data_IF_963573091881
#
_entry.id   IF_963573091881
#
_cell.length_a   1.000
_cell.length_b   1.000
_cell.length_c   1.000
_cell.angle_alpha   90.00
_cell.angle_beta   90.00
_cell.angle_gamma   90.00
#
_symmetry.space_group_name_H-M   'P 1'
#
loop_
_entity.id
_entity.type
_entity.pdbx_description
1 polymer ?
#
# COMPACT_ATOMS: atom_id res chain seq x y z
N UNK A 1 15.41 18.44 11.02
CA UNK A 1 15.88 17.32 11.34
C UNK A 1 14.80 16.66 12.64
N UNK A 2 14.08 15.70 11.68
CA UNK A 2 12.74 14.67 12.56
C UNK A 2 13.52 14.29 13.65
N UNK A 3 13.25 13.75 15.15
CA UNK A 3 13.52 13.42 15.92
C UNK A 3 14.10 12.38 15.57
N UNK A 4 15.38 11.04 16.06
CA UNK A 4 15.44 10.14 15.81
C UNK A 4 14.29 8.86 16.09
N UNK A 5 13.57 8.70 15.29
CA UNK A 5 12.94 7.44 15.61
C UNK A 5 13.73 6.20 15.24
N UNK A 6 13.50 5.55 16.68
CA UNK A 6 14.01 4.44 16.64
C UNK A 6 13.09 3.04 15.62
N UNK A 7 13.65 2.70 14.90
CA UNK A 7 13.02 1.11 14.08
C UNK A 7 12.75 0.21 15.18
N UNK A 8 11.33 -0.12 14.83
CA UNK A 8 10.55 -0.82 15.39
C UNK A 8 10.59 -2.43 14.87
N UNK A 9 10.76 -2.54 14.13
CA UNK A 9 11.65 -3.52 13.28
C UNK A 9 12.34 -3.48 12.38
N UNK A 10 13.50 -4.09 12.36
CA UNK A 10 14.80 -4.04 11.53
C UNK A 10 14.64 -5.84 10.83
N UNK A 11 14.94 -5.81 9.58
CA UNK A 11 15.25 -7.24 9.23
C UNK A 11 17.26 -7.07 8.48
N UNK A 12 17.53 -7.55 8.05
CA UNK A 12 18.80 -8.23 8.00
C UNK A 12 19.01 -8.97 7.04
N UNK A 13 19.46 -9.27 5.54
CA UNK A 13 19.98 -10.32 4.90
C UNK A 13 18.66 -11.00 4.95
N UNK A 14 17.01 -10.69 4.65
CA UNK A 14 16.78 -11.98 5.28
C UNK A 14 16.04 -12.39 3.53
N UNK A 15 16.21 -13.80 3.44
CA UNK A 15 16.04 -14.51 2.05
C UNK A 15 15.11 -16.31 2.59
N UNK A 16 14.77 -16.24 1.64
CA UNK A 16 13.26 -17.19 1.66
C UNK A 16 13.08 -17.95 0.40
N UNK A 17 13.29 -19.26 0.12
CA UNK A 17 13.06 -20.24 -1.21
C UNK A 17 12.13 -21.09 -0.80
N UNK A 18 10.98 -21.37 -1.42
CA UNK A 18 10.11 -22.53 -2.07
C UNK A 18 10.45 -23.57 -3.19
N UNK A 19 11.32 -23.91 -3.09
CA UNK A 19 11.63 -25.23 -3.86
C UNK A 19 12.64 -24.28 -4.50
N UNK A 20 12.65 -24.28 -5.66
CA UNK A 20 12.87 -23.53 -7.06
C UNK A 20 12.81 -21.62 -6.64
N UNK A 21 11.66 -21.24 -5.96
CA UNK A 21 11.34 -20.18 -5.86
C UNK A 21 11.82 -19.20 -4.94
N UNK A 22 12.28 -18.23 -5.35
CA UNK A 22 13.17 -17.14 -4.43
C UNK A 22 12.00 -15.91 -3.81
N UNK A 23 11.66 -16.28 -2.88
CA UNK A 23 10.00 -15.67 -2.50
C UNK A 23 10.74 -14.28 -1.82
N UNK A 24 12.10 -14.29 -0.80
CA UNK A 24 12.52 -13.25 -0.54
C UNK A 24 14.16 -13.48 -0.96
N UNK A 25 15.13 -12.30 -0.92
CA UNK A 25 16.15 -12.36 -1.86
C UNK A 25 17.18 -11.18 -1.06
N UNK A 26 17.69 -11.26 -0.17
CA UNK A 26 18.76 -10.51 0.57
C UNK A 26 18.13 -9.25 0.97
N UNK A 27 16.64 -9.48 1.73
CA UNK A 27 15.95 -7.89 1.85
C UNK A 27 16.33 -7.77 3.07
N UNK A 28 17.04 -6.23 2.55
CA UNK A 28 17.26 -5.23 4.11
C UNK A 28 16.33 -4.09 3.98
N UNK A 29 15.21 -4.17 5.15
CA UNK A 29 14.50 -3.55 5.60
C UNK A 29 14.04 -3.17 7.22
N UNK A 30 13.80 -1.58 7.25
CA UNK A 30 13.39 -1.13 8.62
C UNK A 30 12.46 -0.43 8.65
N UNK A 31 11.23 -0.49 9.39
CA UNK A 31 9.94 0.11 10.04
C UNK A 31 10.16 0.78 11.06
N UNK A 32 10.03 2.22 11.41
CA UNK A 32 10.00 3.19 12.02
C UNK A 32 8.81 3.22 13.27
N UNK A 33 9.34 3.19 14.54
CA UNK A 33 8.33 3.22 15.67
C UNK A 33 6.79 3.95 15.16
N UNK A 34 6.03 3.68 15.44
CA UNK A 34 4.51 4.15 15.51
C UNK A 34 4.58 4.58 14.09
N UNK A 35 4.88 4.45 13.21
CA UNK A 35 4.84 4.61 11.37
C UNK A 35 3.68 3.74 10.86
N UNK A 36 3.14 4.32 9.97
CA UNK A 36 2.37 3.15 9.25
C UNK A 36 2.93 3.21 7.49
N UNK A 37 3.67 1.44 7.83
CA UNK A 37 4.49 1.24 5.83
C UNK A 37 3.55 0.26 5.64
N UNK A 38 3.96 0.45 4.12
CA UNK A 38 3.32 -0.43 3.55
C UNK A 38 4.10 -1.29 2.67
N UNK A 39 3.85 -2.45 2.50
CA UNK A 39 4.34 -3.19 1.71
C UNK A 39 4.00 -3.53 0.19
N UNK A 40 4.23 -2.71 -0.40
CA UNK A 40 3.81 -2.45 -2.01
C UNK A 40 4.55 -3.54 -3.06
N UNK A 41 3.55 -3.41 -3.94
CA UNK A 41 4.44 -5.03 -5.49
C UNK A 41 3.30 -5.77 -5.85
N UNK A 42 4.05 -6.04 -7.28
CA UNK A 42 3.08 -7.16 -7.95
C UNK A 42 2.72 -8.38 -7.26
N UNK A 43 1.71 -9.56 -7.17
CA UNK A 43 1.38 -10.27 -7.11
C UNK A 43 3.20 -11.37 -7.07
N UNK A 44 2.96 -12.52 -6.20
CA UNK A 44 4.35 -13.05 -6.15
C UNK A 44 6.08 -12.10 -5.61
N UNK A 45 5.71 -10.71 -5.40
CA UNK A 45 6.94 -10.09 -5.26
C UNK A 45 7.35 -10.35 -3.94
N UNK A 46 6.66 -11.21 -2.62
CA UNK A 46 7.64 -11.89 -1.34
C UNK A 46 6.77 -10.98 -0.30
N UNK A 47 5.65 -9.93 -1.08
CA UNK A 47 5.24 -9.01 0.41
C UNK A 47 4.52 -9.80 1.80
N UNK A 48 3.99 -10.88 1.27
CA UNK A 48 3.33 -11.60 2.39
C UNK A 48 3.92 -12.75 2.98
N UNK A 49 4.80 -13.29 1.95
CA UNK A 49 5.97 -14.08 2.47
C UNK A 49 7.00 -13.00 3.60
N UNK A 50 7.66 -11.42 3.76
CA UNK A 50 8.25 -10.78 4.23
C UNK A 50 6.92 -10.42 5.65
N UNK A 51 5.55 -10.06 5.46
CA UNK A 51 4.55 -9.58 6.61
C UNK A 51 4.76 -11.50 7.54
N UNK A 52 4.66 -12.51 7.11
CA UNK A 52 4.74 -13.69 7.33
C UNK A 52 5.81 -13.54 8.38
N UNK A 53 7.14 -13.71 7.83
CA UNK A 53 8.40 -13.89 8.21
C UNK A 53 8.71 -12.87 9.52
N UNK A 54 8.19 -11.72 9.63
CA UNK A 54 7.70 -10.70 10.89
C UNK A 54 6.92 -11.07 11.76
N UNK A 55 5.96 -11.75 11.11
CA UNK A 55 4.98 -12.28 12.07
C UNK A 55 5.34 -13.80 12.94
N UNK A 56 6.45 -14.15 12.55
CA UNK A 56 6.39 -15.62 12.76
C UNK A 56 5.71 -16.71 12.67
N UNK A 57 5.21 -16.11 11.15
CA UNK A 57 4.59 -17.53 10.87
C UNK A 57 4.99 -18.40 10.19
N UNK A 58 5.92 -17.75 9.19
CA UNK A 58 7.04 -18.22 8.55
C UNK A 58 8.44 -17.90 8.77
N UNK A 59 9.48 -19.02 8.69
CA UNK A 59 10.78 -18.11 8.68
C UNK A 59 11.44 -18.25 7.54
N UNK A 60 12.89 -17.15 7.49
CA UNK A 60 13.48 -16.60 6.70
C UNK A 60 14.42 -18.12 6.73
N UNK A 61 15.18 -18.24 5.37
CA UNK A 61 16.29 -19.51 5.37
C UNK A 61 17.89 -19.23 6.05
N UNK A 62 17.44 -17.34 5.53
CA UNK A 62 18.79 -16.83 6.12
C UNK A 62 18.46 -15.40 6.45
N UNK A 63 19.09 -14.77 7.31
CA UNK A 63 18.70 -12.85 7.47
C UNK A 63 18.24 -12.85 9.48
N UNK A 64 18.11 -11.95 9.56
CA UNK A 64 17.92 -11.90 11.16
C UNK A 64 16.66 -10.60 10.94
N UNK A 65 15.72 -10.88 12.00
CA UNK A 65 14.64 -10.24 12.39
C UNK A 65 14.83 -9.50 13.71
N UNK A 66 14.73 -8.74 13.73
CA UNK A 66 14.46 -7.92 14.79
C UNK A 66 12.66 -6.69 15.42
N UNK A 67 12.63 -7.17 16.86
CA UNK A 67 11.47 -6.39 16.93
C UNK A 67 11.56 -5.17 18.05
N UNK A 68 11.53 -4.36 18.39
CA UNK A 68 11.90 -3.26 19.67
C UNK A 68 13.43 -4.38 19.97
N UNK A 69 14.27 -3.98 18.98
CA UNK A 69 15.41 -4.16 19.33
C UNK A 69 15.97 -5.55 19.63
N UNK A 70 14.91 -6.44 19.83
CA UNK A 70 15.06 -7.95 20.27
C UNK A 70 15.08 -9.10 19.14
N UNK A 71 16.13 -9.74 18.62
CA UNK A 71 15.64 -10.86 18.31
C UNK A 71 14.89 -11.87 18.25
N UNK A 72 13.78 -11.68 16.73
CA UNK A 72 12.49 -12.83 16.67
C UNK A 72 12.94 -13.93 15.85
N UNK A 73 13.88 -13.80 15.45
CA UNK A 73 14.06 -14.84 14.08
C UNK A 73 13.18 -16.15 14.23
N UNK A 74 14.22 -16.62 15.13
CA UNK A 74 13.46 -18.46 15.85
C UNK A 74 12.56 -17.93 16.70
N UNK A 75 11.66 -17.13 17.29
CA UNK A 75 10.54 -17.00 17.85
C UNK A 75 8.98 -17.24 17.62
N UNK A 76 8.28 -17.76 18.18
CA UNK A 76 7.06 -18.32 17.35
C UNK A 76 6.15 -16.93 17.96
N UNK A 77 4.96 -16.95 16.79
CA UNK A 77 4.35 -15.92 16.48
C UNK A 77 3.48 -15.94 18.25
N UNK A 78 3.11 -16.02 18.84
CA UNK A 78 2.31 -16.00 20.02
C UNK A 78 3.09 -15.34 21.23
N UNK A 79 4.92 -15.05 20.94
CA UNK A 79 5.97 -15.12 21.81
C UNK A 79 6.61 -13.18 21.00
N UNK A 80 6.15 -12.64 20.15
CA UNK A 80 6.12 -11.57 19.07
C UNK A 80 5.69 -10.63 19.99
N UNK A 81 4.27 -10.42 20.19
CA UNK A 81 3.57 -9.44 20.90
C UNK A 81 3.27 -8.33 19.66
N UNK A 82 2.80 -8.91 18.82
CA UNK A 82 1.89 -8.43 17.11
C UNK A 82 0.56 -9.23 18.02
N UNK A 83 -0.49 -7.62 16.49
CA UNK A 83 -1.92 -8.10 15.99
C UNK A 83 -1.56 -8.33 14.54
N UNK A 84 -2.15 -9.80 14.52
CA UNK A 84 -2.11 -10.36 12.90
C UNK A 84 -3.46 -10.12 12.18
N UNK A 85 -3.61 -9.36 11.24
CA UNK A 85 -5.16 -9.70 10.27
C UNK A 85 -4.87 -10.04 8.97
N UNK A 86 -5.66 -11.59 8.44
CA UNK A 86 -5.41 -12.17 7.74
C UNK A 86 -6.53 -11.25 6.19
N UNK A 87 -6.37 -11.78 5.62
CA UNK A 87 -6.83 -11.36 4.47
C UNK A 87 -8.14 -11.71 3.68
N UNK A 88 -8.80 -12.73 4.51
CA UNK A 88 -10.01 -13.37 5.24
C UNK A 88 -10.72 -12.98 6.26
N UNK A 89 -9.79 -12.34 6.88
CA UNK A 89 -10.18 -11.87 8.59
C UNK A 89 -10.04 -12.91 9.40
N UNK A 90 -10.00 -14.31 8.89
CA UNK A 90 -9.97 -15.31 10.12
C UNK A 90 -10.98 -15.50 10.97
N UNK A 91 -12.59 -15.05 10.94
CA UNK A 91 -13.32 -14.45 11.85
C UNK A 91 -13.40 -15.99 12.52
N UNK A 92 -13.51 -16.11 13.76
CA UNK A 92 -14.59 -17.39 14.57
C UNK A 92 -16.09 -17.15 14.04
N UNK A 93 -16.04 -17.85 13.31
CA UNK A 93 -17.52 -18.13 13.01
C UNK A 93 -18.80 -18.25 14.13
N UNK A 94 -18.50 -18.92 14.91
CA UNK A 94 -19.36 -19.74 16.09
C UNK A 94 -19.49 -18.40 17.24
N UNK A 95 -18.70 -17.64 17.16
CA UNK A 95 -18.72 -16.77 18.34
C UNK A 95 -18.97 -15.29 17.67
N UNK A 96 -20.08 -14.51 18.07
CA UNK A 96 -20.36 -13.50 18.69
C UNK A 96 -18.99 -12.31 18.13
N UNK A 97 -19.08 -11.12 17.78
CA UNK A 97 -18.36 -10.17 17.79
C UNK A 97 -17.62 -9.95 19.08
N UNK A 98 -18.19 -9.46 20.24
CA UNK A 98 -17.82 -9.70 21.41
C UNK A 98 -16.84 -10.89 21.86
N UNK A 99 -17.43 -11.99 21.58
CA UNK A 99 -16.45 -12.92 21.93
C UNK A 99 -14.98 -13.58 20.46
N UNK A 100 -15.05 -12.61 19.47
CA UNK A 100 -14.39 -12.62 18.45
C UNK A 100 -12.94 -11.80 19.06
N UNK A 101 -13.49 -10.38 19.55
CA UNK A 101 -12.43 -9.63 19.96
C UNK A 101 -11.90 -9.61 21.29
N UNK A 102 -12.83 -9.98 22.25
CA UNK A 102 -12.40 -11.15 23.68
C UNK A 102 -11.33 -12.24 23.74
N UNK A 103 -11.55 -12.89 22.59
CA UNK A 103 -10.85 -14.16 22.31
C UNK A 103 -9.03 -14.01 23.24
N UNK A 104 -8.41 -13.33 22.10
CA UNK A 104 -6.88 -13.05 23.03
C UNK A 104 -6.75 -13.05 24.47
N UNK A 105 -7.62 -11.65 24.76
CA UNK A 105 -7.58 -11.67 26.36
C UNK A 105 -7.73 -13.10 27.07
N UNK A 106 -8.71 -13.71 26.74
CA UNK A 106 -9.72 -14.73 27.62
C UNK A 106 -8.47 -15.99 27.40
N UNK A 107 -7.49 -16.30 26.38
CA UNK A 107 -6.41 -17.26 25.98
C UNK A 107 -5.40 -16.37 27.25
N UNK A 108 -5.26 -15.41 27.35
CA UNK A 108 -4.03 -14.95 27.82
C UNK A 108 -4.50 -14.99 29.57
N UNK A 109 -5.53 -15.26 30.05
CA UNK A 109 -6.55 -14.99 31.09
C UNK A 109 -6.56 -14.00 31.95
N UNK A 110 -6.62 -12.91 30.68
CA UNK A 110 -7.26 -11.75 31.55
C UNK A 110 -8.50 -12.07 32.57
N UNK A 111 -8.24 -11.04 33.69
CA UNK A 111 -9.76 -11.30 34.13
C UNK A 111 -11.20 -10.09 33.66
N UNK A 112 -12.10 -11.27 33.88
CA UNK A 112 -13.30 -10.56 33.15
C UNK A 112 -13.62 -9.29 32.88
N UNK A 113 -13.51 -8.58 34.09
CA UNK A 113 -14.05 -6.98 34.05
C UNK A 113 -13.15 -6.09 33.07
N UNK A 114 -11.50 -6.72 32.86
CA UNK A 114 -10.96 -6.12 32.06
C UNK A 114 -11.01 -6.10 30.98
N UNK A 115 -11.74 -7.29 30.76
CA UNK A 115 -11.91 -7.86 29.12
C UNK A 115 -13.00 -7.48 28.89
N UNK A 116 -14.11 -7.16 29.81
CA UNK A 116 -15.22 -6.00 29.07
C UNK A 116 -15.13 -4.97 28.43
N UNK A 117 -14.67 -4.12 29.91
CA UNK A 117 -13.87 -3.11 29.61
C UNK A 117 -13.10 -2.74 28.30
N UNK A 118 -12.34 -3.58 27.88
CA UNK A 118 -11.23 -3.44 27.01
C UNK A 118 -12.28 -3.67 25.57
N UNK A 119 -13.35 -4.81 25.60
CA UNK A 119 -13.64 -4.93 23.98
C UNK A 119 -14.79 -3.50 24.35
N UNK A 120 -15.63 -3.38 25.16
CA UNK A 120 -16.23 -1.93 25.16
C UNK A 120 -15.92 -1.00 24.89
N UNK A 121 -14.24 -0.99 24.93
CA UNK A 121 -13.35 0.51 24.34
C UNK A 121 -13.40 0.30 22.59
N UNK A 122 -12.80 -0.97 22.66
CA UNK A 122 -12.40 -1.23 21.36
C UNK A 122 -13.57 -1.69 20.25
N UNK A 123 -14.81 -1.67 20.47
CA UNK A 123 -15.73 -2.00 20.04
C UNK A 123 -16.83 -0.63 19.59
N UNK A 124 -16.41 0.41 20.22
CA UNK A 124 -16.72 2.03 20.12
C UNK A 124 -15.52 2.69 18.81
N UNK A 125 -13.95 2.32 19.34
CA UNK A 125 -13.28 2.70 18.57
C UNK A 125 -13.23 2.17 17.09
N UNK A 126 -14.23 1.05 17.12
CA UNK A 126 -13.64 0.74 15.69
C UNK A 126 -15.52 0.92 14.87
N UNK A 127 -16.07 1.29 15.52
CA UNK A 127 -17.51 1.78 15.16
C UNK A 127 -18.36 0.29 14.98
N UNK A 128 -18.24 -0.33 15.88
CA UNK A 128 -18.96 -1.49 16.12
C UNK A 128 -20.02 -1.13 17.47
N UNK A 129 -20.30 -0.62 17.97
CA UNK A 129 -20.69 0.20 19.15
C UNK A 129 -22.28 -0.74 18.89
N UNK A 130 -23.28 -2.02 19.65
CA UNK A 130 -24.10 -2.10 19.39
C UNK A 130 -23.91 -3.41 18.57
N UNK A 131 -23.02 -3.88 18.70
CA UNK A 131 -23.27 -5.06 17.62
C UNK A 131 -22.27 -6.17 18.24
N UNK A 132 -22.12 -6.35 19.75
CA UNK A 132 -21.42 -7.20 20.20
C UNK A 132 -22.27 -8.39 20.14
N UNK A 133 -23.63 -8.73 20.52
CA UNK A 133 -24.00 -10.00 20.36
C UNK A 133 -24.09 -10.66 19.01
N UNK A 134 -24.05 -9.57 17.59
CA UNK A 134 -24.50 -10.04 16.84
C UNK A 134 -23.11 -11.59 15.81
N UNK A 135 -23.22 -12.06 15.22
CA UNK A 135 -22.29 -13.42 14.59
C UNK A 135 -21.27 -12.40 13.68
N UNK A 136 -20.41 -12.67 12.74
CA UNK A 136 -19.75 -12.62 11.79
C UNK A 136 -20.47 -12.69 10.55
N UNK A 137 -21.43 -13.71 10.13
CA UNK A 137 -22.26 -13.79 9.52
C UNK A 137 -23.14 -12.82 9.24
N UNK A 138 -23.60 -11.92 10.20
CA UNK A 138 -24.74 -11.14 10.12
C UNK A 138 -24.09 -9.74 10.08
N UNK A 139 -22.44 -9.52 10.06
CA UNK A 139 -21.82 -8.51 9.64
C UNK A 139 -21.46 -8.13 7.84
N UNK A 140 -21.45 -6.85 7.59
CA UNK A 140 -21.16 -6.58 6.30
C UNK A 140 -19.41 -7.05 5.53
N UNK A 141 -18.38 -6.66 4.71
CA UNK A 141 -17.58 -7.18 4.93
C UNK A 141 -16.67 -6.14 5.70
N UNK A 142 -16.80 -4.52 5.52
CA UNK A 142 -15.69 -3.80 6.38
C UNK A 142 -16.27 -3.86 7.73
N UNK A 143 -17.51 -3.96 8.21
CA UNK A 143 -17.63 -4.66 9.51
C UNK A 143 -16.72 -5.64 9.95
N UNK A 144 -16.76 -6.76 9.51
CA UNK A 144 -15.66 -7.97 9.45
C UNK A 144 -14.64 -7.70 9.63
N UNK A 145 -14.04 -6.68 8.92
CA UNK A 145 -12.68 -5.94 9.00
C UNK A 145 -12.70 -5.44 10.23
N UNK A 146 -13.18 -4.54 10.59
CA UNK A 146 -13.62 -3.42 11.98
C UNK A 146 -13.86 -4.44 12.95
N UNK A 147 -13.98 -5.50 13.28
CA UNK A 147 -14.10 -6.46 14.19
C UNK A 147 -12.21 -7.27 14.21
N UNK A 148 -11.95 -7.90 13.10
CA UNK A 148 -10.40 -8.52 13.18
C UNK A 148 -9.47 -7.58 13.63
N UNK A 149 -10.00 -5.99 12.73
CA UNK A 149 -8.56 -5.32 13.46
C UNK A 149 -8.62 -4.95 15.49
N UNK A 150 -9.77 -4.65 15.69
CA UNK A 150 -10.68 -4.90 17.15
C UNK A 150 -10.21 -5.84 17.82
N UNK A 151 -9.94 -7.68 17.29
CA UNK A 151 -9.33 -8.36 18.49
C UNK A 151 -7.71 -8.71 18.13
N UNK A 152 -7.18 -7.97 16.79
CA UNK A 152 -6.00 -7.99 16.87
C UNK A 152 -5.22 -7.18 17.72
N UNK A 153 -6.04 -5.66 17.79
CA UNK A 153 -5.18 -4.91 18.89
C UNK A 153 -6.11 -4.86 20.61
N UNK A 154 -6.92 -5.70 20.51
CA UNK A 154 -7.28 -6.04 22.14
C UNK A 154 -6.10 -6.81 22.92
N UNK A 155 -5.26 -7.30 22.46
CA UNK A 155 -3.84 -7.63 23.13
C UNK A 155 -2.76 -6.57 23.43
N UNK A 156 -3.35 -5.29 22.77
CA UNK A 156 -1.97 -4.39 22.91
C UNK A 156 -1.24 -4.44 22.59
N UNK A 157 -0.76 -4.95 21.04
CA UNK A 157 0.27 -5.52 20.22
C UNK A 157 1.08 -3.76 20.25
N UNK A 158 2.96 -4.36 20.11
CA UNK A 158 3.58 -3.30 19.62
C UNK A 158 3.49 -2.90 17.89
N UNK A 159 3.68 -4.05 17.96
CA UNK A 159 3.18 -4.12 16.20
C UNK A 159 1.69 -4.99 15.52
N UNK A 160 1.32 -3.78 14.67
CA UNK A 160 0.00 -4.48 13.66
C UNK A 160 0.42 -4.98 12.35
N UNK A 161 0.15 -5.90 12.04
CA UNK A 161 0.42 -6.58 10.42
C UNK A 161 -0.99 -6.98 9.50
N UNK A 162 -1.24 -6.14 8.93
CA UNK A 162 -1.92 -6.45 8.07
C UNK A 162 -1.93 -7.11 6.64
N UNK A 163 -2.44 -7.90 6.54
CA UNK A 163 -2.03 -8.56 4.87
C UNK A 163 -4.08 -8.76 4.15
N UNK A 164 -3.27 -7.82 2.76
CA UNK A 164 -4.58 -7.25 2.18
C UNK A 164 -5.68 -6.64 3.06
N UNK A 165 -5.72 -5.85 3.10
CA UNK A 165 -6.98 -5.71 4.44
C UNK A 165 -8.12 -4.97 3.65
N UNK A 166 -7.68 -4.69 2.49
CA UNK A 166 -9.01 -3.95 1.80
C UNK A 166 -9.58 -4.79 0.19
N UNK A 167 -8.67 -5.94 0.03
CA UNK A 167 -8.92 -6.96 -0.94
C UNK A 167 -9.98 -7.29 -1.49
N UNK A 168 -11.34 -7.40 -0.64
CA UNK A 168 -12.72 -8.24 -1.02
C UNK A 168 -13.68 -7.52 -0.67
N UNK A 169 -13.26 -5.96 -0.85
CA UNK A 169 -14.29 -4.62 -0.65
C UNK A 169 -14.78 -3.98 -1.96
N UNK A 170 -15.94 -3.63 -1.89
CA UNK A 170 -16.89 -2.99 -2.76
C UNK A 170 -15.97 -1.24 -2.60
N UNK A 171 -15.82 -0.91 -3.75
CA UNK A 171 -15.09 0.64 -3.95
C UNK A 171 -15.46 1.88 -2.86
N UNK A 172 -16.93 1.85 -2.54
CA UNK A 172 -16.80 2.35 -1.51
C UNK A 172 -16.75 2.21 -0.46
N UNK A 173 -17.02 1.00 0.37
CA UNK A 173 -16.41 0.60 1.42
C UNK A 173 -14.74 0.16 1.59
N UNK A 174 -14.28 0.69 0.84
CA UNK A 174 -12.62 0.05 0.49
C UNK A 174 -12.41 1.43 1.13
N UNK A 175 -12.87 3.07 0.67
CA UNK A 175 -13.07 4.44 0.38
C UNK A 175 -12.46 4.80 2.03
N UNK A 176 -14.30 4.32 2.14
CA UNK A 176 -14.43 4.37 4.00
C UNK A 176 -13.21 3.97 4.80
N UNK A 177 -13.06 2.86 4.90
CA UNK A 177 -12.20 1.75 5.63
C UNK A 177 -10.77 2.61 5.23
N UNK A 178 -10.39 2.92 4.09
CA UNK A 178 -8.73 3.67 4.64
C UNK A 178 -8.73 4.50 4.89
N UNK A 179 -10.01 5.52 4.92
CA UNK A 179 -10.02 6.99 5.50
C UNK A 179 -10.28 6.49 7.15
N UNK A 180 -10.61 5.53 7.66
CA UNK A 180 -11.15 5.05 8.94
C UNK A 180 -9.61 4.68 9.17
N UNK A 181 -9.14 3.47 8.52
CA UNK A 181 -7.63 3.20 8.95
C UNK A 181 -6.94 4.32 9.33
N UNK A 182 -6.14 5.21 8.36
CA UNK A 182 -5.61 5.95 8.92
C UNK A 182 -6.20 6.95 9.65
N UNK A 183 -7.32 7.48 10.38
CA UNK A 183 -7.59 8.02 11.67
C UNK A 183 -7.32 7.13 12.55
N UNK A 184 -7.58 5.75 12.55
CA UNK A 184 -6.91 4.97 14.03
C UNK A 184 -5.84 4.75 13.96
N UNK A 185 -5.11 4.63 12.98
CA UNK A 185 -3.51 4.77 13.33
C UNK A 185 -2.86 6.28 13.82
N UNK A 186 -3.32 7.07 13.80
CA UNK A 186 -3.69 8.58 14.33
C UNK A 186 -3.58 8.96 15.43
N UNK A 187 -4.57 7.92 16.41
CA UNK A 187 -5.13 7.98 17.33
C UNK A 187 -4.10 7.04 18.72
N UNK A 188 -3.98 5.77 18.07
CA UNK A 188 -3.86 4.91 18.52
C UNK A 188 -1.89 4.64 18.65
N UNK A 189 -1.49 4.95 17.21
CA UNK A 189 -0.09 5.32 17.14
C UNK A 189 0.76 3.91 17.21
N UNK A 190 0.11 3.03 17.16
CA UNK A 190 0.71 1.58 16.91
C UNK A 190 1.10 1.19 15.33
N UNK A 191 2.72 0.80 15.40
CA UNK A 191 3.47 0.28 14.17
C UNK A 191 2.58 -0.01 13.56
N UNK A 192 2.15 -0.25 12.60
CA UNK A 192 1.52 -0.80 11.64
C UNK A 192 2.68 -1.33 10.46
N UNK A 193 2.28 -2.52 10.14
CA UNK A 193 2.72 -2.90 8.31
C UNK A 193 1.40 -3.34 7.42
N UNK A 194 1.43 -2.45 6.37
CA UNK A 194 0.65 -3.31 5.67
C UNK A 194 0.81 -3.63 4.47
N UNK A 195 0.34 -4.53 3.84
CA UNK A 195 0.59 -5.35 2.47
C UNK A 195 -0.64 -5.14 1.55
N UNK A 196 -0.19 -4.85 0.44
CA UNK A 196 -1.21 -4.37 -0.43
C UNK A 196 -0.95 -4.22 -1.86
N UNK A 197 -1.31 -4.55 -3.03
CA UNK A 197 -0.79 -4.27 -4.29
C UNK A 197 -1.41 -3.13 -4.94
N UNK A 198 -2.24 -2.83 -4.24
CA UNK A 198 -3.28 -1.56 -4.63
C UNK A 198 -2.38 -0.14 -4.61
N UNK A 199 -2.22 0.54 -5.75
CA UNK A 199 -1.35 1.72 -5.39
C UNK A 199 -2.17 2.78 -4.47
N UNK A 200 -3.12 2.95 -4.95
CA UNK A 200 -4.12 3.94 -4.04
C UNK A 200 -4.34 3.80 -2.73
N UNK A 201 -4.20 2.36 -2.55
CA UNK A 201 -3.99 1.89 -1.26
C UNK A 201 -3.15 2.49 -0.39
N UNK A 202 -1.50 2.46 -0.65
CA UNK A 202 -0.67 2.62 -0.43
C UNK A 202 -0.44 4.33 -0.24
N UNK A 203 -0.94 4.83 -1.39
CA UNK A 203 -0.38 6.32 -1.44
C UNK A 203 -1.36 6.89 -0.67
N UNK A 204 -2.17 6.78 -0.19
CA UNK A 204 -3.68 7.32 0.79
C UNK A 204 -3.00 6.94 2.30
N UNK A 205 -2.56 5.52 2.25
CA UNK A 205 -3.13 5.45 4.36
C UNK A 205 -1.51 5.57 4.56
N UNK A 206 -0.32 5.29 3.80
CA UNK A 206 0.82 5.28 4.63
C UNK A 206 1.91 6.07 4.71
N UNK A 207 2.45 6.18 5.78
CA UNK A 207 3.76 7.37 5.91
C UNK A 207 4.80 6.79 4.95
N UNK A 208 4.78 5.88 4.96
CA UNK A 208 6.00 5.03 4.02
C UNK A 208 5.59 4.22 3.53
N UNK A 209 6.49 3.83 2.25
CA UNK A 209 5.86 2.56 1.01
C UNK A 209 7.26 1.89 0.87
N UNK A 210 7.33 0.68 1.13
CA UNK A 210 8.35 -0.16 0.14
C UNK A 210 8.03 -1.27 -0.67
N UNK A 211 8.32 -0.32 -2.36
CA UNK A 211 7.93 -0.64 -3.22
C UNK A 211 8.73 -2.27 -3.32
N UNK A 212 8.36 -3.46 -3.69
CA UNK A 212 9.06 -4.93 -3.71
C UNK A 212 8.80 -5.41 -5.11
N UNK A 213 9.86 -5.58 -5.33
CA UNK A 213 9.57 -6.57 -6.81
C UNK A 213 10.89 -8.19 -7.19
N UNK A 214 10.51 -9.06 -6.96
CA UNK A 214 10.50 -10.39 -7.28
C UNK A 214 11.65 -10.27 -6.25
N UNK A 215 10.83 -10.35 -5.17
CA UNK A 215 12.03 -11.05 -3.50
C UNK A 215 12.33 -9.89 -2.64
N UNK A 216 12.85 -8.39 -3.85
CA UNK A 216 13.78 -7.54 -3.43
C UNK A 216 12.52 -6.06 -2.98
N UNK A 217 13.28 -5.26 -2.52
CA UNK A 217 12.97 -4.58 -2.06
C UNK A 217 13.56 -3.14 -3.43
N UNK A 218 13.06 -2.59 -3.89
CA UNK A 218 13.73 -1.33 -4.85
C UNK A 218 13.77 -0.41 -4.29
N UNK A 219 12.88 0.51 -3.77
CA UNK A 219 13.04 1.63 -3.21
C UNK A 219 11.83 1.53 -1.68
N UNK A 220 12.03 2.71 -1.08
CA UNK A 220 11.50 3.02 0.34
C UNK A 220 11.53 4.24 0.61
N UNK A 221 10.83 4.90 0.82
CA UNK A 221 9.85 6.58 0.85
C UNK A 221 8.84 6.92 1.33
N UNK A 222 9.04 8.32 1.68
CA UNK A 222 7.38 8.84 1.31
C UNK A 222 6.21 8.63 0.17
N UNK A 223 5.21 8.16 0.38
CA UNK A 223 4.62 8.34 -0.99
C UNK A 223 5.11 9.38 -2.25
N UNK A 224 5.47 10.85 -1.71
CA UNK A 224 5.54 11.90 -2.66
C UNK A 224 6.81 11.28 -2.96
N UNK A 225 7.98 10.98 -2.18
CA UNK A 225 9.67 10.56 -2.53
C UNK A 225 9.09 9.70 -3.84
N UNK A 226 8.71 8.57 -3.50
CA UNK A 226 8.71 7.17 -4.66
C UNK A 226 8.10 7.54 -5.69
N UNK A 227 6.62 8.41 -5.75
CA UNK A 227 5.85 9.06 -6.99
C UNK A 227 7.01 9.78 -7.71
N UNK A 228 7.29 11.39 -7.00
CA UNK A 228 8.21 12.21 -7.70
C UNK A 228 9.56 11.91 -7.67
N UNK A 229 10.19 11.33 -7.08
CA UNK A 229 11.65 10.80 -7.14
C UNK A 229 11.88 9.22 -7.23
N UNK A 230 10.96 8.37 -8.27
CA UNK A 230 11.53 7.04 -8.34
C UNK A 230 13.16 5.99 -8.46
N UNK A 231 13.21 5.54 -7.99
CA UNK A 231 14.72 5.15 -8.11
C UNK A 231 15.00 4.46 -9.06
N UNK A 232 14.09 3.37 -9.83
CA UNK A 232 14.24 3.05 -11.36
C UNK A 232 12.79 3.06 -12.28
N UNK A 233 13.12 2.62 -13.16
CA UNK A 233 11.53 2.73 -14.60
C UNK A 233 10.81 2.08 -13.99
N UNK A 234 11.08 0.38 -13.08
CA UNK A 234 10.20 -0.45 -12.53
C UNK A 234 9.27 0.53 -11.64
N UNK A 235 10.32 1.20 -10.29
CA UNK A 235 9.00 1.84 -9.55
C UNK A 235 8.07 3.04 -10.30
N UNK A 236 9.01 3.76 -11.28
CA UNK A 236 7.89 4.95 -11.80
C UNK A 236 6.75 4.14 -12.77
N UNK A 237 6.64 3.09 -13.35
CA UNK A 237 5.55 2.62 -14.13
C UNK A 237 4.60 1.93 -13.09
N UNK A 238 5.04 1.18 -12.27
CA UNK A 238 4.74 0.31 -11.05
C UNK A 238 3.72 1.43 -10.03
N UNK A 239 4.15 2.36 -9.82
CA UNK A 239 3.36 3.50 -9.30
C UNK A 239 1.86 4.64 -10.21
N UNK A 240 1.96 4.19 -11.24
CA UNK A 240 0.73 4.99 -12.32
C UNK A 240 1.69 4.95 -13.43
N UNK A 241 0.53 5.32 -14.36
CA UNK A 241 0.99 4.73 -15.87
C UNK A 241 1.98 6.30 -16.19
N UNK A 242 2.86 5.94 -17.52
CA UNK A 242 4.36 6.62 -17.86
C UNK A 242 3.75 6.76 -19.47
N UNK A 243 4.54 7.51 -19.50
CA UNK A 243 4.43 7.70 -21.16
C UNK A 243 6.08 7.69 -21.65
N UNK A 244 6.46 7.36 -23.09
CA UNK A 244 7.68 7.36 -23.02
C UNK A 244 7.86 8.53 -24.26
N UNK A 245 8.47 9.50 -23.86
CA UNK A 245 9.39 10.61 -24.69
C UNK A 245 10.82 10.56 -24.97
N UNK A 246 11.41 10.46 -26.22
CA UNK A 246 12.55 10.22 -26.24
C UNK A 246 13.71 9.34 -25.74
N UNK A 247 12.96 8.13 -25.41
CA UNK A 247 13.72 6.99 -24.70
C UNK A 247 13.65 7.45 -22.95
N UNK A 248 13.09 8.39 -22.58
CA UNK A 248 13.06 9.01 -21.00
C UNK A 248 11.22 8.76 -20.74
N UNK A 249 11.19 8.17 -19.68
CA UNK A 249 9.88 8.10 -18.92
C UNK A 249 9.10 9.19 -18.23
N UNK A 250 8.15 9.76 -18.94
CA UNK A 250 7.23 10.85 -18.48
C UNK A 250 5.55 10.43 -17.62
N UNK A 251 5.29 11.55 -16.77
CA UNK A 251 4.01 11.48 -16.73
C UNK A 251 2.93 11.55 -17.78
N UNK A 252 2.01 11.20 -17.46
CA UNK A 252 0.91 11.88 -18.98
C UNK A 252 0.49 12.88 -18.55
N UNK A 253 0.03 13.28 -17.11
CA UNK A 253 0.13 14.72 -16.67
C UNK A 253 1.08 15.31 -16.58
N UNK A 254 2.11 15.18 -16.82
CA UNK A 254 3.53 16.25 -17.40
C UNK A 254 3.01 16.51 -18.42
N UNK A 255 2.48 15.96 -19.17
CA UNK A 255 2.47 16.19 -20.58
C UNK A 255 1.74 17.32 -20.95
N UNK A 256 1.98 18.13 -21.94
CA UNK A 256 1.22 19.73 -21.77
C UNK A 256 0.98 19.66 -23.78
N UNK A 257 -0.50 19.90 -24.48
CA UNK A 257 -0.70 20.12 -25.69
C UNK A 257 -0.92 21.44 -25.75
N UNK A 258 -0.86 21.58 -27.28
CA UNK A 258 -0.95 22.91 -27.55
C UNK A 258 -0.82 22.95 -28.88
N UNK A 259 -1.70 23.98 -29.26
CA UNK A 259 -2.42 24.21 -31.02
C UNK A 259 -1.03 24.95 -32.11
N UNK A 260 -0.18 25.37 -31.10
CA UNK A 260 0.72 25.73 -31.24
C UNK A 260 1.93 24.69 -31.55
N UNK A 261 2.94 25.29 -32.38
CA UNK A 261 4.70 24.46 -31.87
C UNK A 261 5.54 25.83 -31.30
N UNK A 262 5.42 24.82 -30.15
CA UNK A 262 6.62 25.86 -28.96
C UNK A 262 7.89 24.54 -29.19
N UNK A 263 8.97 25.74 -28.39
CA UNK A 263 10.10 25.32 -28.00
C UNK A 263 9.76 23.71 -27.66
N UNK A 264 10.80 23.26 -27.72
CA UNK A 264 11.02 21.56 -27.52
C UNK A 264 9.33 20.77 -27.19
N UNK A 265 8.59 21.10 -28.39
CA UNK A 265 7.32 20.42 -28.62
C UNK A 265 7.43 19.49 -29.62
N UNK A 266 7.02 18.66 -30.00
CA UNK A 266 6.63 17.79 -30.96
C UNK A 266 5.12 17.77 -31.36
N UNK A 267 5.25 17.37 -33.10
CA UNK A 267 3.69 17.33 -33.51
C UNK A 267 3.37 16.13 -33.50
N UNK A 268 2.22 15.45 -32.94
CA UNK A 268 1.45 14.27 -32.61
C UNK A 268 0.12 14.29 -33.51
N UNK A 269 -0.33 13.34 -33.86
CA UNK A 269 -1.80 13.19 -34.04
C UNK A 269 -2.77 12.72 -33.12
N UNK A 270 -3.75 13.71 -32.59
CA UNK A 270 -5.19 12.75 -31.56
C UNK A 270 -5.51 11.51 -32.46
N UNK A 271 -5.43 10.35 -31.69
CA UNK A 271 -5.72 9.03 -32.22
C UNK A 271 -7.14 9.03 -31.29
N UNK A 272 -7.34 8.98 -30.28
CA UNK A 272 -8.74 9.35 -29.39
C UNK A 272 -8.69 10.37 -28.10
N UNK A 273 -9.81 10.80 -28.14
CA UNK A 273 -9.98 11.65 -26.59
C UNK A 273 -11.29 11.04 -25.67
N UNK A 274 -10.83 10.52 -24.66
CA UNK A 274 -11.72 9.82 -23.76
C UNK A 274 -12.10 10.70 -22.38
N UNK A 275 -13.04 10.46 -22.28
CA UNK A 275 -13.58 11.91 -20.85
C UNK A 275 -13.74 11.03 -20.05
N UNK A 276 -13.05 10.76 -18.99
CA UNK A 276 -13.21 9.97 -17.68
C UNK A 276 -13.22 10.31 -16.12
N UNK A 277 -14.13 11.01 -16.02
CA UNK A 277 -15.33 11.38 -15.16
C UNK A 277 -14.09 13.20 -14.95
N UNK A 278 -13.20 13.52 -14.12
CA UNK A 278 -12.97 14.97 -13.87
C UNK A 278 -11.22 14.95 -14.57
N UNK A 279 -11.17 14.00 -15.31
CA UNK A 279 -9.72 13.69 -16.14
C UNK A 279 -10.36 13.76 -17.82
N UNK A 280 -9.71 13.87 -18.57
CA UNK A 280 -9.36 13.54 -19.95
C UNK A 280 -8.15 13.31 -20.55
N UNK A 281 -8.24 11.91 -20.83
CA UNK A 281 -6.93 10.91 -21.20
C UNK A 281 -6.96 11.50 -23.14
N UNK A 282 -5.74 11.98 -23.57
CA UNK A 282 -6.12 11.77 -24.97
C UNK A 282 -4.59 11.02 -25.69
N UNK A 283 -5.30 10.15 -26.43
CA UNK A 283 -4.27 9.31 -26.70
C UNK A 283 -3.57 9.86 -28.11
N UNK A 284 -2.20 9.92 -28.15
CA UNK A 284 -1.31 10.45 -29.57
C UNK A 284 -0.65 9.81 -29.73
N UNK A 285 -0.25 9.90 -31.44
CA UNK A 285 0.44 9.20 -32.24
C UNK A 285 1.23 10.25 -32.62
N UNK A 286 3.05 10.31 -32.32
CA UNK A 286 3.69 11.33 -33.07
C UNK A 286 4.10 11.14 -34.34
N UNK A 287 4.25 12.13 -35.25
CA UNK A 287 4.33 12.44 -36.66
C UNK A 287 6.32 11.53 -37.25
N UNK A 288 6.60 11.58 -35.78
CA UNK A 288 8.19 11.09 -36.07
C UNK A 288 7.95 9.59 -36.18
N UNK A 289 6.76 8.74 -36.56
CA UNK A 289 7.09 7.07 -35.99
C UNK A 289 6.73 6.65 -34.60
N UNK A 290 7.51 7.23 -33.69
CA UNK A 290 7.64 6.68 -32.35
C UNK A 290 6.47 5.93 -31.83
N UNK A 291 6.51 5.39 -31.02
CA UNK A 291 5.59 4.78 -30.25
C UNK A 291 4.25 5.65 -29.55
N UNK A 292 3.30 5.44 -29.82
CA UNK A 292 2.33 5.90 -29.46
C UNK A 292 2.13 6.39 -28.01
N UNK A 293 1.16 7.24 -27.78
CA UNK A 293 1.52 7.79 -25.75
C UNK A 293 0.24 8.30 -25.72
N UNK A 294 0.08 8.84 -24.29
CA UNK A 294 -1.42 8.90 -23.97
C UNK A 294 -0.63 10.62 -23.00
N UNK A 295 -1.53 11.73 -23.12
CA UNK A 295 -1.65 12.38 -22.38
C UNK A 295 -2.92 12.44 -21.22
N UNK A 296 -2.44 13.08 -19.68
CA UNK A 296 -3.71 13.34 -19.24
C UNK A 296 -3.93 14.90 -18.72
N UNK A 297 -4.90 15.36 -19.19
CA UNK A 297 -5.54 17.02 -19.05
C UNK A 297 -6.52 17.29 -18.54
N UNK A 298 -6.76 18.37 -17.66
CA UNK A 298 -7.90 18.73 -17.18
C UNK A 298 -9.25 18.87 -18.08
N UNK A 299 -10.36 18.44 -17.46
CA UNK A 299 -11.73 18.99 -18.29
C UNK A 299 -11.79 20.46 -18.94
N UNK A 300 -10.95 21.27 -18.18
CA UNK A 300 -10.69 23.02 -18.47
C UNK A 300 -10.14 22.59 -19.39
N UNK A 301 -8.65 22.44 -19.70
CA UNK A 301 -7.72 22.31 -20.75
C UNK A 301 -8.29 21.78 -22.23
N UNK A 302 -9.60 20.95 -22.06
CA UNK A 302 -9.58 19.93 -22.77
C UNK A 302 -10.65 20.71 -23.92
N UNK A 303 -12.04 21.83 -22.62
CA UNK A 303 -12.64 22.42 -23.35
C UNK A 303 -11.92 23.64 -24.30
N UNK A 304 -10.94 23.78 -23.80
CA UNK A 304 -9.99 25.62 -24.64
C UNK A 304 -9.27 24.87 -25.86
N UNK A 305 -8.74 23.37 -25.30
CA UNK A 305 -8.23 22.97 -26.38
C UNK A 305 -9.35 22.23 -27.68
N UNK A 306 -10.37 21.72 -26.89
CA UNK A 306 -11.51 21.70 -28.31
C UNK A 306 -10.90 20.56 -29.26
N UNK A 307 -10.26 19.44 -28.73
CA UNK A 307 -9.82 18.52 -29.51
C UNK A 307 -10.38 17.59 -30.31
N UNK A 308 -10.12 17.31 -31.62
CA UNK A 308 -11.08 16.26 -32.20
C UNK A 308 -9.82 15.09 -32.83
N UNK A 309 -10.12 14.04 -33.09
CA UNK A 309 -9.35 12.94 -33.71
C UNK A 309 -9.12 13.29 -35.22
N UNK A 310 -7.81 12.75 -35.47
CA UNK A 310 -7.41 13.02 -36.46
C UNK A 310 -6.69 14.51 -36.67
N UNK A 311 -6.33 14.80 -35.42
CA UNK A 311 -6.29 16.96 -35.20
C UNK A 311 -4.49 16.62 -35.43
N UNK A 312 -3.86 17.86 -35.46
CA UNK A 312 -2.79 18.27 -35.14
C UNK A 312 -2.53 18.74 -34.02
N UNK A 313 -1.61 17.88 -32.93
CA UNK A 313 -1.42 18.89 -31.88
C UNK A 313 0.35 18.84 -31.18
N UNK A 314 0.96 19.72 -30.51
CA UNK A 314 1.85 20.11 -30.45
C UNK A 314 2.24 19.55 -28.93
N UNK A 315 3.16 18.17 -28.47
CA UNK A 315 3.50 17.84 -27.27
C UNK A 315 4.50 18.09 -26.74
N UNK A 316 4.74 18.61 -25.12
CA UNK A 316 5.88 19.25 -24.44
C UNK A 316 5.78 18.33 -23.25
N UNK A 317 6.98 18.03 -22.60
CA UNK A 317 7.04 17.35 -21.42
C UNK A 317 6.86 18.82 -20.99
N UNK A 318 6.64 19.00 -19.27
CA UNK A 318 6.35 20.30 -18.26
C UNK A 318 7.30 19.14 -17.46
N UNK A 319 7.61 18.55 -17.23
CA UNK A 319 8.66 17.97 -16.14
C UNK A 319 9.31 16.55 -16.64
N UNK A 320 10.31 15.58 -16.42
CA UNK A 320 10.76 14.70 -16.94
C UNK A 320 11.49 14.39 -15.68
N UNK A 321 11.05 13.62 -15.05
CA UNK A 321 11.93 12.46 -13.91
C UNK A 321 12.95 12.33 -14.37
N UNK A 322 14.37 12.48 -13.30
CA UNK A 322 15.59 12.03 -13.16
C UNK A 322 15.62 10.67 -12.62
N UNK A 323 15.28 9.18 -13.71
CA UNK A 323 15.67 8.03 -12.52
C UNK A 323 17.36 8.09 -13.18
N UNK A 324 17.69 7.50 -12.24
CA UNK A 324 19.14 6.71 -12.44
C UNK A 324 19.32 5.51 -13.63
N UNK A 325 20.26 5.78 -14.00
CA UNK A 325 20.43 4.37 -14.72
C UNK A 325 20.84 3.26 -14.08
N UNK A 326 20.05 2.27 -14.69
CA UNK A 326 20.72 0.95 -13.81
C UNK A 326 21.77 0.68 -13.87
N UNK A 327 21.95 0.57 -12.42
CA UNK A 327 23.35 0.07 -11.62
C UNK A 327 23.44 -1.64 -12.45
N UNK A 328 24.65 -1.63 -13.33
CA UNK A 328 24.43 -3.18 -13.65
C UNK A 328 25.15 -4.11 -12.81
#
# INVERSE_FOLDING_TARGET
MSPDMTDMITISGASKHYGDFKALDDVDFTVPSGSLTALLGPSGSGKSTLLRSIAGLDHPDTGEITIAGVDVTGVPPQQRDIGFVFQHYAAFKHMSVRENVAFGLKIRKRPKKEIKAKVDELLEVVGLAGFQGRYPAQLSGGQRQRMALARALAVDPQVLLLDEPFGALDAKVREDLRSWLRRLHENVHVTTVLVTHDQEEALDVADRIAVMNKGRIEQVGSPDDLYDRPANAFVMSFLGPVAKLNGQLVRPHDLRLDRQQLPASFAATVERVAHLGFEVRVELRPKSGAEGLSAQITRGDAKVLDLHEGETVYVRATRTPEIPAPVG
#
